data_IF_685213040794
#
_entry.id   IF_685213040794
#
_cell.length_a   1.000
_cell.length_b   1.000
_cell.length_c   1.000
_cell.angle_alpha   90.00
_cell.angle_beta   90.00
_cell.angle_gamma   90.00
#
_symmetry.space_group_name_H-M   'P 1'
#
loop_
_entity.id
_entity.type
_entity.pdbx_description
1 polymer ?
#
# COMPACT_ATOMS: atom_id res chain seq x y z
N UNK A 1 24.74 -5.68 -0.37
CA UNK A 1 23.39 -5.13 0.30
C UNK A 1 22.99 -5.57 1.76
N UNK A 2 23.34 -6.94 1.98
CA UNK A 2 22.60 -7.69 3.02
C UNK A 2 23.63 -7.01 4.41
N UNK A 3 24.98 -6.57 3.80
CA UNK A 3 25.86 -5.85 4.60
C UNK A 3 26.29 -4.27 5.22
N UNK A 4 25.42 -3.77 4.52
CA UNK A 4 25.32 -2.70 4.67
C UNK A 4 23.99 -1.51 5.76
N UNK A 5 24.16 -0.78 6.85
CA UNK A 5 23.52 0.10 7.39
C UNK A 5 22.47 0.17 7.15
N UNK A 6 22.02 0.08 5.57
CA UNK A 6 20.72 1.06 4.90
C UNK A 6 19.18 0.02 5.23
N UNK A 7 18.40 1.18 5.34
CA UNK A 7 16.59 0.97 5.55
C UNK A 7 16.80 0.43 4.18
N UNK A 8 16.20 -1.09 3.91
CA UNK A 8 15.56 -1.13 2.78
C UNK A 8 14.26 -1.36 3.33
N UNK A 9 13.57 -0.42 2.39
CA UNK A 9 11.80 -0.38 1.69
C UNK A 9 11.40 -0.44 0.60
N UNK A 10 10.15 -0.88 0.63
CA UNK A 10 9.00 -1.40 -0.48
C UNK A 10 8.23 0.02 -0.86
N UNK A 11 7.90 0.11 -1.95
CA UNK A 11 7.02 1.29 -2.20
C UNK A 11 5.59 0.57 -1.88
N UNK A 12 4.79 1.34 -1.46
CA UNK A 12 3.40 1.18 -1.25
C UNK A 12 2.65 0.38 -2.47
N UNK A 13 1.92 -0.50 -2.15
CA UNK A 13 1.13 -1.45 -3.12
C UNK A 13 -0.39 -1.21 -2.47
N UNK A 14 -1.48 -0.40 -3.49
CA UNK A 14 -2.59 -0.18 -3.03
C UNK A 14 -3.54 0.64 -4.30
N UNK A 15 -4.43 1.46 -4.18
CA UNK A 15 -5.77 1.68 -5.40
C UNK A 15 -4.61 2.83 -5.87
N UNK A 16 -4.93 2.91 -7.29
CA UNK A 16 -4.40 4.20 -7.89
C UNK A 16 -5.07 5.76 -7.42
N UNK A 17 -4.92 6.81 -7.70
CA UNK A 17 -5.52 8.10 -7.18
C UNK A 17 -6.24 8.55 -8.47
N UNK A 18 -7.67 8.90 -7.77
CA UNK A 18 -8.45 9.05 -8.56
C UNK A 18 -8.88 8.07 -9.69
N UNK A 19 -8.88 6.81 -9.94
CA UNK A 19 -9.02 5.74 -10.16
C UNK A 19 -10.93 5.26 -9.39
N UNK A 20 -11.50 4.47 -10.36
CA UNK A 20 -12.99 3.89 -10.09
C UNK A 20 -12.28 2.63 -9.57
N UNK A 21 -13.36 2.12 -8.09
CA UNK A 21 -13.64 0.44 -7.75
C UNK A 21 -13.55 -0.26 -8.90
N UNK A 22 -14.52 -0.01 -9.42
CA UNK A 22 -15.38 -0.73 -10.57
C UNK A 22 -14.23 -1.45 -11.66
N UNK A 23 -13.65 -0.59 -11.57
CA UNK A 23 -12.47 -0.44 -13.04
C UNK A 23 -11.45 -1.08 -12.67
N UNK A 24 -11.04 -1.95 -11.32
CA UNK A 24 -9.89 -2.27 -10.97
C UNK A 24 -10.19 -3.78 -11.04
N UNK A 25 -8.89 -4.90 -11.98
CA UNK A 25 -8.67 -6.20 -10.96
C UNK A 25 -9.02 -6.40 -10.01
N UNK A 26 -9.57 -7.70 -9.50
CA UNK A 26 -9.49 -8.43 -8.56
C UNK A 26 -8.12 -8.48 -7.88
N UNK A 27 -6.69 -8.58 -8.37
CA UNK A 27 -5.65 -8.72 -7.80
C UNK A 27 -4.75 -7.35 -7.68
N UNK A 28 -5.20 -6.48 -8.09
CA UNK A 28 -5.29 -4.81 -7.19
C UNK A 28 -6.18 -5.04 -6.29
N UNK A 29 -7.61 -5.16 -6.03
CA UNK A 29 -7.98 -4.79 -4.69
C UNK A 29 -7.75 -5.93 -3.79
N UNK A 30 -7.02 -7.01 -4.01
CA UNK A 30 -6.63 -7.91 -3.18
C UNK A 30 -5.18 -7.41 -2.32
N UNK A 31 -4.42 -7.23 -3.26
CA UNK A 31 -2.79 -6.57 -3.10
C UNK A 31 -3.52 -4.92 -2.50
N UNK A 32 -4.29 -4.29 -2.77
CA UNK A 32 -4.28 -3.53 -1.89
C UNK A 32 -5.03 -3.35 -0.05
N UNK A 33 -6.05 -4.45 -0.20
CA UNK A 33 -6.45 -5.09 0.98
C UNK A 33 -5.65 -5.64 1.80
N UNK A 34 -4.94 -6.29 1.24
CA UNK A 34 -3.87 -7.14 1.92
C UNK A 34 -2.61 -6.45 2.72
N UNK A 35 -2.33 -5.32 2.27
CA UNK A 35 -1.04 -4.57 2.19
C UNK A 35 -1.82 -2.95 2.84
N UNK A 36 -2.84 -2.83 3.22
CA UNK A 36 -3.21 -1.84 3.67
C UNK A 36 -2.52 -1.13 4.68
N UNK A 37 -2.27 0.10 4.93
CA UNK A 37 -1.80 0.21 6.56
C UNK A 37 -2.82 0.24 7.60
N UNK A 38 -2.72 0.59 8.96
CA UNK A 38 -3.74 1.16 9.72
C UNK A 38 -4.00 2.22 9.91
N UNK A 39 -5.33 2.62 10.10
CA UNK A 39 -5.36 4.24 10.44
C UNK A 39 -5.11 4.56 11.49
N UNK A 40 -3.72 5.15 11.64
CA UNK A 40 -3.66 5.78 12.65
C UNK A 40 -4.85 7.32 13.84
N UNK A 41 -5.24 6.89 14.01
CA UNK A 41 -6.42 7.74 14.63
C UNK A 41 -5.64 8.92 15.43
N UNK A 42 -4.65 9.88 14.72
CA UNK A 42 -4.48 11.09 16.01
C UNK A 42 -5.72 11.85 15.50
N UNK A 43 -6.62 11.18 17.06
CA UNK A 43 -8.00 12.27 16.66
C UNK A 43 -7.42 13.53 17.56
N UNK A 44 -7.33 14.32 16.67
CA UNK A 44 -7.25 16.07 17.02
C UNK A 44 -8.60 16.34 17.84
#
# INVERSE_FOLDING_TARGET
LKKTNAKITKLAQGLPVGGEIESLDDGTLFSAFKNRSNLNSNSE
#
